data_IF_472936609135
#
_entry.id   IF_472936609135
#
_cell.length_a   1.000
_cell.length_b   1.000
_cell.length_c   1.000
_cell.angle_alpha   90.00
_cell.angle_beta   90.00
_cell.angle_gamma   90.00
#
_symmetry.space_group_name_H-M   'P 1'
#
loop_
_entity.id
_entity.type
_entity.pdbx_description
1 polymer ?
#
# COMPACT_ATOMS: atom_id res chain seq x y z
N UNK A 1 -15.02 -9.11 -26.13
CA UNK A 1 -14.50 -9.74 -26.40
C UNK A 1 -12.65 -8.81 -26.00
N UNK A 2 -12.53 -7.76 -26.61
CA UNK A 2 -10.96 -6.92 -26.21
C UNK A 2 -11.31 -6.07 -24.90
N UNK A 3 -12.35 -6.07 -24.97
CA UNK A 3 -13.17 -4.94 -23.48
C UNK A 3 -12.61 -6.16 -21.97
N UNK A 4 -13.20 -7.27 -22.23
CA UNK A 4 -13.37 -8.45 -21.65
C UNK A 4 -11.36 -8.77 -21.18
N UNK A 5 -10.45 -8.88 -21.99
CA UNK A 5 -9.31 -8.71 -22.33
C UNK A 5 -8.53 -7.74 -21.38
N UNK A 6 -8.83 -6.21 -21.88
CA UNK A 6 -8.33 -5.09 -21.01
C UNK A 6 -8.62 -5.34 -19.55
N UNK A 7 -10.06 -5.45 -19.08
CA UNK A 7 -10.74 -5.74 -17.61
C UNK A 7 -10.19 -6.96 -17.06
N UNK A 8 -9.79 -8.67 -17.48
CA UNK A 8 -8.84 -9.47 -17.34
C UNK A 8 -7.41 -9.17 -16.59
N UNK A 9 -6.56 -8.12 -18.09
CA UNK A 9 -5.39 -7.28 -17.58
C UNK A 9 -5.64 -6.58 -16.64
N UNK A 10 -6.38 -5.76 -16.45
CA UNK A 10 -6.46 -4.88 -15.24
C UNK A 10 -6.95 -5.85 -13.69
N UNK A 11 -7.50 -6.61 -14.21
CA UNK A 11 -7.82 -7.85 -12.39
C UNK A 11 -6.23 -8.28 -12.11
N UNK A 12 -5.56 -8.40 -13.08
CA UNK A 12 -4.32 -9.34 -12.78
C UNK A 12 -3.24 -8.31 -12.26
N UNK A 13 -3.16 -7.00 -12.99
CA UNK A 13 -2.47 -5.91 -12.74
C UNK A 13 -2.96 -5.08 -11.11
N UNK A 14 -3.75 -5.39 -10.43
CA UNK A 14 -4.96 -4.94 -9.47
C UNK A 14 -3.91 -6.59 -8.63
N UNK A 15 -4.07 -7.46 -8.37
CA UNK A 15 -4.02 -8.95 -7.92
C UNK A 15 -2.42 -8.80 -7.71
N UNK A 16 -1.68 -8.24 -8.80
CA UNK A 16 -0.29 -8.23 -8.66
C UNK A 16 0.21 -7.36 -7.73
N UNK A 17 -0.47 -5.99 -8.12
CA UNK A 17 0.09 -5.33 -6.64
C UNK A 17 -0.49 -5.42 -5.62
N UNK A 18 -1.36 -5.99 -4.95
CA UNK A 18 -2.23 -5.97 -3.75
C UNK A 18 -1.30 -7.56 -3.00
N UNK A 19 -0.97 -8.62 -4.12
CA UNK A 19 0.08 -9.61 -3.70
C UNK A 19 1.55 -8.97 -3.39
N UNK A 20 2.24 -8.22 -4.35
CA UNK A 20 3.37 -7.78 -3.94
C UNK A 20 3.61 -6.55 -3.54
N UNK A 21 2.91 -5.58 -4.16
CA UNK A 21 2.55 -4.55 -3.22
C UNK A 21 2.50 -4.14 -1.55
N UNK A 22 1.32 -5.32 -1.70
CA UNK A 22 0.86 -5.86 -0.07
C UNK A 22 2.10 -6.37 1.07
N UNK A 23 2.76 -7.45 0.36
CA UNK A 23 3.82 -7.74 1.19
C UNK A 23 5.08 -6.57 1.46
N UNK A 24 4.96 -5.21 0.44
CA UNK A 24 6.51 -4.24 1.45
C UNK A 24 5.22 -3.27 2.49
N UNK A 25 4.10 -2.83 1.87
CA UNK A 25 2.75 -2.70 3.17
C UNK A 25 3.50 -3.50 4.85
N UNK A 26 3.30 -4.81 4.13
CA UNK A 26 3.10 -5.40 5.76
C UNK A 26 4.46 -5.06 6.54
N UNK A 27 5.62 -5.07 5.66
CA UNK A 27 6.81 -5.02 6.15
C UNK A 27 7.32 -3.88 7.34
N UNK A 28 6.43 -2.43 6.36
CA UNK A 28 6.21 -1.18 6.72
C UNK A 28 5.59 -1.42 8.36
N UNK A 29 3.94 -2.31 8.97
CA UNK A 29 3.54 -2.56 9.95
C UNK A 29 4.34 -3.20 10.97
N UNK A 30 5.35 -4.06 10.09
CA UNK A 30 6.24 -4.90 11.13
C UNK A 30 6.95 -4.36 12.11
N UNK A 31 7.95 -3.04 10.79
CA UNK A 31 8.57 -2.03 11.39
C UNK A 31 8.20 -1.49 12.86
N UNK A 32 7.23 -1.23 12.39
CA UNK A 32 6.43 -0.46 13.39
C UNK A 32 6.13 -1.10 14.62
N UNK A 33 5.28 -2.59 14.58
CA UNK A 33 5.57 -3.09 15.45
C UNK A 33 7.27 -3.76 16.48
N UNK A 34 8.37 -3.58 15.58
CA UNK A 34 9.82 -4.30 15.95
C UNK A 34 10.39 -3.77 17.32
N UNK A 35 9.57 -2.73 17.95
CA UNK A 35 9.51 -2.13 19.11
C UNK A 35 11.01 -1.54 19.16
N UNK A 36 11.87 -1.15 19.82
CA UNK A 36 12.29 -0.39 20.75
C UNK A 36 14.15 -0.43 20.21
N UNK A 37 14.88 0.53 20.29
CA UNK A 37 16.34 0.85 19.64
C UNK A 37 17.28 -0.59 19.27
N UNK A 38 16.93 -1.37 20.84
CA UNK A 38 17.81 -2.96 20.48
C UNK A 38 17.05 -3.89 19.73
N UNK A 39 15.87 -4.25 20.42
CA UNK A 39 14.94 -5.65 19.96
C UNK A 39 14.62 -4.98 18.04
N UNK A 40 14.19 -4.44 18.07
CA UNK A 40 14.01 -3.85 16.57
C UNK A 40 14.93 -3.37 15.82
N UNK A 41 16.19 -3.29 15.64
CA UNK A 41 17.50 -3.14 15.17
C UNK A 41 17.47 -4.19 14.01
N UNK A 42 17.28 -5.00 14.32
CA UNK A 42 17.71 -6.70 13.44
C UNK A 42 16.42 -6.62 12.48
N UNK A 43 15.27 -6.56 12.75
CA UNK A 43 13.84 -6.46 12.16
C UNK A 43 13.80 -5.68 11.23
N UNK A 44 14.52 -4.31 12.13
CA UNK A 44 14.71 -3.49 10.64
C UNK A 44 15.40 -3.36 9.82
N UNK A 45 16.91 -3.98 9.76
CA UNK A 45 17.88 -3.93 9.17
C UNK A 45 17.27 -5.27 7.82
N UNK A 46 16.63 -6.27 8.51
CA UNK A 46 16.16 -7.14 7.22
C UNK A 46 15.34 -6.36 6.16
N UNK A 47 14.14 -5.68 6.89
CA UNK A 47 13.26 -4.58 5.97
C UNK A 47 13.73 -4.03 5.42
N UNK A 48 14.81 -3.21 5.74
CA UNK A 48 15.43 -2.32 4.75
C UNK A 48 15.65 -2.89 3.69
N UNK A 49 16.44 -3.67 3.80
CA UNK A 49 17.84 -4.53 3.05
C UNK A 49 16.93 -5.60 1.62
N UNK A 50 15.73 -6.22 2.37
CA UNK A 50 14.66 -7.15 1.23
C UNK A 50 14.15 -6.08 0.86
N UNK A 51 13.28 -4.94 1.23
CA UNK A 51 12.35 -4.29 0.54
C UNK A 51 12.31 -3.30 -0.05
N UNK A 52 13.92 -2.54 -0.13
CA UNK A 52 14.21 -1.59 -0.97
C UNK A 52 14.26 -1.60 -1.85
N UNK A 53 14.97 -2.89 -3.13
CA UNK A 53 14.52 -3.05 -4.26
C UNK A 53 13.41 -3.50 -4.68
N UNK A 54 12.38 -4.25 -3.86
CA UNK A 54 11.11 -4.81 -4.38
C UNK A 54 9.83 -3.91 -4.56
N UNK A 55 9.96 -2.27 -3.83
CA UNK A 55 9.54 -1.55 -3.63
C UNK A 55 8.94 -0.73 -4.80
N UNK A 56 10.52 -0.28 -5.29
CA UNK A 56 10.70 0.33 -6.66
C UNK A 56 9.66 -0.28 -8.08
N UNK A 57 9.97 -1.99 -7.72
CA UNK A 57 9.55 -3.03 -9.01
C UNK A 57 7.75 -2.59 -8.47
N UNK A 58 7.19 -2.67 -7.53
CA UNK A 58 5.92 -2.86 -6.95
C UNK A 58 5.11 -1.78 -7.54
N UNK A 59 6.24 -0.58 -7.10
CA UNK A 59 5.24 0.27 -7.67
C UNK A 59 4.91 0.51 -9.33
N UNK A 60 5.29 0.00 -9.90
CA UNK A 60 5.02 -0.36 -11.45
C UNK A 60 3.70 -1.14 -11.55
N UNK A 61 3.20 -2.09 -10.64
CA UNK A 61 1.85 -2.29 -10.88
C UNK A 61 0.77 -1.54 -11.02
N UNK A 62 1.51 -0.53 -9.83
CA UNK A 62 0.17 0.78 -9.56
C UNK A 62 -0.02 1.41 -10.94
N UNK A 63 1.49 2.00 -11.10
CA UNK A 63 1.31 2.85 -12.65
C UNK A 63 0.45 1.71 -13.86
N UNK A 64 0.70 0.28 -13.91
CA UNK A 64 0.14 -0.15 -15.17
C UNK A 64 -1.47 -0.18 -14.51
N UNK A 65 -2.06 -0.37 -13.64
CA UNK A 65 -2.90 -0.12 -13.16
C UNK A 65 -3.79 1.23 -13.79
N UNK A 66 -2.93 2.31 -12.99
CA UNK A 66 -3.56 4.07 -13.49
C UNK A 66 -3.69 4.14 -14.92
N UNK A 67 -2.80 3.35 -15.65
CA UNK A 67 -2.56 3.57 -16.94
C UNK A 67 -3.98 3.03 -17.73
N UNK A 68 -3.78 1.30 -17.62
CA UNK A 68 -5.03 0.58 -18.11
C UNK A 68 -6.27 1.32 -17.78
N UNK A 69 -6.22 2.10 -16.32
CA UNK A 69 -7.45 2.16 -16.14
C UNK A 69 -8.46 3.49 -17.03
N UNK A 70 -7.16 4.43 -17.24
CA UNK A 70 -7.31 5.46 -17.81
C UNK A 70 -7.54 5.35 -19.10
N UNK A 71 -6.99 4.73 -19.78
CA UNK A 71 -6.85 4.19 -21.52
C UNK A 71 -7.86 3.33 -21.91
N UNK A 72 -8.60 2.36 -21.38
CA UNK A 72 -8.97 1.51 -21.58
C UNK A 72 -10.41 1.41 -20.46
N UNK A 73 -10.73 2.39 -19.76
CA UNK A 73 -12.12 2.41 -19.31
C UNK A 73 -11.98 4.14 -18.61
N UNK A 74 -12.41 5.13 -19.77
CA UNK A 74 -11.73 6.20 -19.01
C UNK A 74 -13.31 6.57 -18.26
N UNK A 75 -14.35 6.16 -18.39
CA UNK A 75 -15.32 6.55 -17.67
C UNK A 75 -15.36 6.39 -16.06
N UNK A 76 -14.88 4.97 -16.16
CA UNK A 76 -14.66 4.82 -14.68
C UNK A 76 -13.31 5.41 -13.91
N UNK A 77 -12.32 5.03 -14.84
CA UNK A 77 -10.98 6.53 -14.35
C UNK A 77 -11.50 7.29 -13.68
N UNK A 78 -12.46 7.87 -14.39
CA UNK A 78 -13.30 9.77 -14.26
C UNK A 78 -14.21 9.34 -12.89
N UNK A 79 -14.91 8.56 -12.83
CA UNK A 79 -15.90 7.74 -11.46
C UNK A 79 -15.81 8.02 -10.39
N UNK A 80 -14.22 7.17 -10.45
CA UNK A 80 -13.48 6.57 -9.05
C UNK A 80 -12.60 7.92 -8.89
N UNK A 81 -12.06 8.18 -9.59
CA UNK A 81 -11.28 9.72 -8.97
C UNK A 81 -11.44 11.28 -8.83
N UNK A 82 -12.82 11.05 -8.83
CA UNK A 82 -13.83 11.99 -8.96
C UNK A 82 -14.31 11.99 -7.51
N UNK A 83 -15.05 10.49 -7.19
CA UNK A 83 -15.90 10.57 -6.06
C UNK A 83 -14.98 10.07 -5.07
N UNK A 84 -14.00 9.45 -5.18
CA UNK A 84 -12.36 8.80 -3.86
C UNK A 84 -11.82 9.98 -4.04
N UNK A 85 -11.72 10.73 -4.64
CA UNK A 85 -10.70 12.10 -4.97
C UNK A 85 -9.79 11.86 -3.04
N UNK A 86 -10.68 12.37 -2.80
CA UNK A 86 -9.78 12.44 -1.14
C UNK A 86 -8.95 11.21 -0.61
N UNK A 87 -9.56 9.89 -0.26
CA UNK A 87 -8.82 8.52 0.11
C UNK A 87 -8.14 8.60 -0.85
N UNK A 88 -8.08 8.58 -2.54
CA UNK A 88 -7.11 7.82 -3.29
C UNK A 88 -5.37 9.08 -2.81
N UNK A 89 -5.98 10.86 -2.78
CA UNK A 89 -5.03 11.86 -2.43
C UNK A 89 -3.93 11.18 -0.82
N UNK A 90 -5.20 10.69 -0.09
CA UNK A 90 -4.37 10.12 0.82
C UNK A 90 -3.61 9.11 0.76
N UNK A 91 -3.47 7.81 -0.10
CA UNK A 91 -3.01 7.27 -0.52
C UNK A 91 -1.46 7.48 -1.21
N UNK A 92 -1.62 8.30 -1.83
CA UNK A 92 -1.07 8.79 -2.65
C UNK A 92 0.61 9.77 -1.89
N UNK A 93 -0.24 10.27 -0.69
CA UNK A 93 1.00 11.41 0.26
C UNK A 93 1.30 10.07 1.08
N UNK A 94 0.65 9.35 1.38
CA UNK A 94 1.40 7.60 1.80
C UNK A 94 2.32 7.56 0.98
N UNK A 95 2.26 7.14 0.22
CA UNK A 95 3.22 6.72 -1.08
C UNK A 95 4.42 7.42 -1.35
N UNK A 96 3.82 8.69 -0.84
CA UNK A 96 5.18 9.75 -1.52
C UNK A 96 6.17 9.62 0.14
N UNK A 97 5.03 9.74 1.06
CA UNK A 97 6.33 9.80 2.59
C UNK A 97 6.51 8.46 2.53
N UNK A 98 6.27 7.31 2.07
CA UNK A 98 6.87 6.14 2.23
C UNK A 98 8.25 6.17 1.36
N UNK A 99 8.48 6.68 0.22
CA UNK A 99 9.52 6.32 -0.38
C UNK A 99 10.42 7.77 -0.09
N UNK A 100 10.26 8.54 0.24
CA UNK A 100 10.88 9.79 1.33
C UNK A 100 11.24 9.30 2.48
N UNK A 101 10.92 8.44 3.11
CA UNK A 101 10.99 7.11 4.53
C UNK A 101 12.38 6.41 3.74
N UNK A 102 12.21 5.44 2.92
CA UNK A 102 13.30 4.76 2.53
C UNK A 102 14.61 5.07 1.92
N UNK A 103 14.53 6.66 1.50
CA UNK A 103 15.26 7.99 0.84
C UNK A 103 16.15 8.21 1.62
N UNK A 104 15.53 8.87 3.23
CA UNK A 104 16.36 9.57 3.81
C UNK A 104 16.78 8.99 5.02
N UNK A 105 16.21 7.75 5.37
CA UNK A 105 16.57 6.66 6.16
C UNK A 105 18.07 6.54 6.39
N UNK A 106 18.65 6.05 4.89
CA UNK A 106 19.77 5.74 5.02
C UNK A 106 21.48 6.77 5.68
N UNK A 107 21.13 8.05 4.80
CA UNK A 107 21.71 9.46 5.09
C UNK A 107 21.54 9.97 7.08
N UNK A 108 20.15 9.78 7.59
CA UNK A 108 20.01 10.04 8.57
C UNK A 108 21.01 9.92 9.69
N UNK A 109 21.86 10.63 10.05
CA UNK A 109 22.81 10.71 11.55
C UNK A 109 22.53 10.93 12.51
N UNK A 110 21.16 11.45 12.90
CA UNK A 110 21.13 11.88 14.22
C UNK A 110 19.41 10.98 14.37
N UNK A 111 19.91 10.37 15.57
CA UNK A 111 18.56 9.18 16.26
C UNK A 111 17.48 9.58 16.26
N UNK A 112 16.77 11.42 16.35
CA UNK A 112 15.78 11.53 16.83
C UNK A 112 15.23 11.67 15.32
N UNK A 113 15.78 12.10 14.01
CA UNK A 113 15.29 12.26 12.86
C UNK A 113 15.41 10.91 12.02
N UNK A 114 15.83 9.75 12.54
CA UNK A 114 15.57 8.35 12.25
C UNK A 114 14.82 7.71 12.65
N UNK A 115 14.01 8.17 14.05
CA UNK A 115 12.57 7.83 14.85
C UNK A 115 11.11 8.61 14.29
N UNK A 116 11.87 10.27 12.97
CA UNK A 116 10.45 10.37 12.99
C UNK A 116 10.24 10.05 11.25
N UNK A 117 11.46 9.55 10.93
CA UNK A 117 11.47 9.00 9.70
C UNK A 117 11.09 7.20 9.61
N UNK A 118 11.28 6.81 10.71
CA UNK A 118 10.80 5.55 11.40
C UNK A 118 9.11 5.22 11.60
N UNK A 119 8.41 6.62 12.24
CA UNK A 119 7.18 6.44 12.28
C UNK A 119 6.24 7.24 11.05
N UNK A 120 7.24 7.93 10.37
CA UNK A 120 6.73 8.28 9.20
C UNK A 120 6.32 7.38 7.95
N UNK A 121 7.47 6.84 7.81
CA UNK A 121 6.88 5.24 7.17
C UNK A 121 6.27 4.42 7.78
N UNK A 122 6.33 4.23 9.00
CA UNK A 122 5.28 3.18 9.70
C UNK A 122 3.74 3.33 9.08
N UNK A 123 3.49 4.51 9.90
CA UNK A 123 1.98 5.61 9.46
C UNK A 123 1.73 5.62 7.85
N UNK A 124 2.79 5.75 7.45
CA UNK A 124 2.11 5.93 5.55
C UNK A 124 1.95 4.17 5.25
N UNK A 125 2.20 3.40 5.48
CA UNK A 125 2.75 2.23 5.61
C UNK A 125 0.90 0.89 5.68
N UNK A 126 0.50 2.08 7.10
CA UNK A 126 -1.07 1.63 7.52
C UNK A 126 -1.88 2.34 6.65
N UNK A 127 -1.80 3.45 6.21
CA UNK A 127 -2.86 4.53 5.57
C UNK A 127 -2.50 3.80 4.23
N UNK A 128 -1.67 3.87 3.21
CA UNK A 128 -1.94 3.84 2.12
C UNK A 128 -2.67 2.63 2.00
N UNK A 129 -2.44 1.34 2.51
CA UNK A 129 -3.13 0.01 1.88
C UNK A 129 -4.85 0.23 2.84
N UNK A 130 -4.86 1.24 3.74
CA UNK A 130 -6.25 0.80 4.10
C UNK A 130 -7.09 1.97 3.56
N UNK A 131 -6.76 3.36 2.69
CA UNK A 131 -7.22 4.23 1.85
C UNK A 131 -7.69 3.55 0.32
N UNK A 132 -6.93 2.67 0.02
CA UNK A 132 -6.69 1.92 -1.16
C UNK A 132 -8.04 0.71 -0.76
N UNK A 133 -7.78 -0.07 0.46
CA UNK A 133 -9.10 -0.81 0.47
C UNK A 133 -10.32 -0.73 0.70
N UNK A 134 -10.32 0.65 1.11
CA UNK A 134 -11.44 1.77 1.53
C UNK A 134 -12.48 2.10 0.01
N UNK A 135 -11.07 2.43 -0.89
CA UNK A 135 -11.88 2.83 -1.91
C UNK A 135 -12.65 1.63 -2.65
N UNK A 136 -11.62 0.40 -3.06
CA UNK A 136 -12.30 -0.76 -3.39
C UNK A 136 -13.15 -1.50 -2.94
N UNK A 137 -13.73 -0.74 -1.33
CA UNK A 137 -15.04 -1.22 -0.57
C UNK A 137 -16.19 -0.52 -0.86
N UNK A 138 -15.65 1.02 -1.14
CA UNK A 138 -16.77 1.91 -1.78
C UNK A 138 -17.25 1.50 -2.95
N UNK A 139 -16.73 0.97 -4.22
CA UNK A 139 -16.67 0.01 -5.29
C UNK A 139 -17.40 -0.75 -5.78
N UNK A 140 -17.09 -1.98 -4.72
CA UNK A 140 -17.71 -2.73 -4.72
C UNK A 140 -19.43 -2.93 -3.67
N UNK A 141 -19.52 -1.54 -2.91
CA UNK A 141 -21.00 -1.27 -2.35
C UNK A 141 -21.88 -1.02 -4.06
N UNK A 142 -21.25 -0.54 -4.94
CA UNK A 142 -21.93 0.35 -5.98
C UNK A 142 -22.42 1.31 -5.60
N UNK A 143 -21.69 2.12 -4.50
CA UNK A 143 -21.90 3.99 -4.28
C UNK A 143 -21.06 4.44 -5.20
N UNK A 144 -19.75 4.17 -6.01
CA UNK A 144 -19.44 4.74 -6.95
C UNK A 144 -19.97 4.66 -8.33
N UNK A 145 -20.80 5.59 -8.54
CA UNK A 145 -21.22 5.51 -10.40
C UNK A 145 -21.32 6.94 -10.64
N UNK A 146 -21.24 7.21 -11.97
CA UNK A 146 -21.12 8.52 -12.97
C UNK A 146 -22.25 9.39 -12.40
N UNK A 147 -21.63 10.24 -12.13
CA UNK A 147 -22.19 11.70 -11.32
C UNK A 147 -21.97 11.60 -10.05
N UNK A 148 -21.46 10.72 -9.16
CA UNK A 148 -21.44 10.72 -7.40
C UNK A 148 -20.66 11.60 -7.15
N UNK A 149 -21.01 12.89 -6.42
CA UNK A 149 -20.64 13.50 -5.64
C UNK A 149 -19.29 13.21 -4.39
N UNK A 150 -17.74 13.69 -4.72
CA UNK A 150 -16.93 13.45 -3.14
C UNK A 150 -18.14 14.09 -2.14
N UNK A 151 -18.06 12.71 -1.14
CA UNK A 151 -18.48 12.87 0.18
C UNK A 151 -18.25 12.12 1.39
N UNK A 152 -17.96 12.41 2.47
CA UNK A 152 -17.62 11.55 3.38
C UNK A 152 -17.95 10.09 3.32
N UNK A 153 -19.38 10.04 3.23
CA UNK A 153 -20.57 8.80 2.80
C UNK A 153 -19.72 7.70 2.05
N UNK A 154 -19.28 8.33 0.79
CA UNK A 154 -18.74 7.52 -0.47
C UNK A 154 -17.47 6.84 0.29
N UNK A 155 -16.74 7.26 1.04
CA UNK A 155 -15.29 6.56 1.28
C UNK A 155 -14.97 5.96 2.88
N UNK A 156 -16.10 6.51 3.23
CA UNK A 156 -16.50 6.07 5.12
C UNK A 156 -17.01 5.01 5.61
N UNK A 157 -18.14 5.00 4.31
CA UNK A 157 -19.38 3.75 4.76
C UNK A 157 -18.47 2.54 5.93
N UNK A 158 -19.46 1.81 6.38
CA UNK A 158 -19.05 0.62 7.27
C UNK A 158 -18.38 -0.41 6.24
N UNK A 159 -18.82 -0.69 4.75
CA UNK A 159 -18.07 -1.64 4.12
C UNK A 159 -16.90 -1.25 3.76
N UNK A 160 -16.19 0.18 3.29
CA UNK A 160 -15.12 0.88 3.02
C UNK A 160 -14.34 0.48 4.39
N UNK A 161 -14.47 0.74 5.13
CA UNK A 161 -13.87 0.88 6.49
C UNK A 161 -13.72 -0.80 6.68
N UNK A 162 -14.31 -1.46 6.93
CA UNK A 162 -13.80 -3.04 6.83
C UNK A 162 -12.96 -3.40 6.20
N UNK A 163 -12.88 -3.11 4.42
CA UNK A 163 -12.42 -3.58 3.67
C UNK A 163 -11.15 -3.05 3.76
N UNK A 164 -10.97 -1.37 4.24
CA UNK A 164 -9.31 -1.09 4.60
C UNK A 164 -8.81 -1.48 5.63
N UNK A 165 -9.08 -1.92 6.65
CA UNK A 165 -8.98 -2.66 8.10
C UNK A 165 -8.58 -4.27 7.54
N UNK A 166 -9.11 -5.24 6.50
CA UNK A 166 -8.96 -6.32 5.85
C UNK A 166 -7.84 -6.06 4.98
N UNK A 167 -7.68 -4.90 4.51
CA UNK A 167 -6.69 -4.90 3.78
C UNK A 167 -5.32 -4.66 4.31
N UNK A 168 -5.43 -4.04 5.25
CA UNK A 168 -4.16 -3.74 6.35
C UNK A 168 -4.04 -4.97 6.90
N UNK A 169 -4.77 -5.86 7.40
CA UNK A 169 -4.58 -7.20 7.82
C UNK A 169 -3.80 -8.20 6.90
N UNK A 170 -4.44 -8.16 5.99
CA UNK A 170 -3.73 -9.06 4.47
C UNK A 170 -2.89 -8.60 4.28
N UNK A 171 -2.27 -7.59 4.05
CA UNK A 171 -1.14 -7.10 4.00
C UNK A 171 0.13 -7.42 5.18
N UNK A 172 -0.44 -6.76 6.20
CA UNK A 172 0.45 -7.40 7.21
C UNK A 172 0.62 -9.14 7.56
N UNK A 173 -0.81 -9.68 6.83
CA UNK A 173 0.06 -11.35 6.88
C UNK A 173 0.97 -11.64 5.72
N UNK A 174 0.56 -11.20 4.66
CA UNK A 174 1.45 -11.51 3.96
C UNK A 174 3.42 -10.96 3.85
N UNK A 175 3.08 -9.67 4.69
CA UNK A 175 4.72 -8.67 4.91
C UNK A 175 5.01 -9.97 5.95
N UNK A 176 4.24 -10.57 7.06
CA UNK A 176 4.68 -11.50 8.15
C UNK A 176 5.51 -12.89 7.06
N UNK A 177 4.74 -13.67 6.00
CA UNK A 177 5.15 -14.57 5.87
C UNK A 177 6.32 -14.26 4.90
N UNK A 178 6.56 -13.33 3.83
CA UNK A 178 7.74 -13.30 3.14
C UNK A 178 8.91 -13.07 4.14
N UNK A 179 8.30 -11.94 5.23
CA UNK A 179 10.30 -11.50 6.34
C UNK A 179 10.36 -13.37 6.78
N UNK A 180 9.89 -13.70 7.30
CA UNK A 180 9.86 -14.86 7.69
C UNK A 180 10.39 -16.10 6.80
N UNK A 181 9.59 -16.58 5.42
CA UNK A 181 10.62 -16.81 4.63
C UNK A 181 12.04 -16.39 3.95
N UNK A 182 12.61 -14.67 4.55
CA UNK A 182 13.76 -14.02 3.89
C UNK A 182 14.42 -14.34 4.90
N UNK A 183 14.09 -14.43 6.33
CA UNK A 183 15.07 -14.25 7.43
C UNK A 183 15.97 -15.70 7.32
N UNK A 184 14.84 -16.55 7.02
CA UNK A 184 15.67 -18.38 6.96
C UNK A 184 16.43 -18.35 5.92
N UNK A 185 16.42 -17.52 4.42
CA UNK A 185 17.30 -17.44 3.75
C UNK A 185 18.39 -16.90 3.77
N UNK A 186 18.07 -15.86 4.70
CA UNK A 186 19.59 -15.30 5.01
C UNK A 186 20.53 -15.67 6.60
N UNK A 187 20.14 -16.82 6.72
CA UNK A 187 20.58 -17.74 8.18
C UNK A 187 20.28 -16.79 9.32
N UNK A 188 19.56 -16.00 9.46
CA UNK A 188 19.84 -14.92 10.55
C UNK A 188 19.01 -16.10 11.83
N UNK A 189 19.60 -16.53 12.80
CA UNK A 189 18.95 -16.68 13.75
C UNK A 189 17.59 -16.13 14.48
N UNK A 190 16.90 -16.76 15.50
CA UNK A 190 16.05 -16.08 15.75
C UNK A 190 16.09 -15.28 17.29
#
# INVERSE_FOLDING_TARGET
>A
MIEDVVAWVLLVAVAAYACAGGTDYGAGFWDLVAGGAERGKRPRWLIDHAMEPVWETNNVWLIFVLVIMWTGFPVLFQTIFSAMWLPLALAAVGLVLRGAGFALRKPARRLARRRVYGAVFAVSSLLTPFFLGAAVGGIATGRVAPGTQASADAWSNGTSVIAGLLTVAATASLGAVFLTADARRFDAPD
#
